data_IF_709319286500
#
_entry.id   IF_709319286500
#
_cell.length_a   1.000
_cell.length_b   1.000
_cell.length_c   1.000
_cell.angle_alpha   90.00
_cell.angle_beta   90.00
_cell.angle_gamma   90.00
#
_symmetry.space_group_name_H-M   'P 1'
#
loop_
_entity.id
_entity.type
_entity.pdbx_description
1 polymer ?
#
# COMPACT_ATOMS: atom_id res chain seq x y z
N UNK A 1 -29.93 -6.35 -55.86
CA UNK A 1 -30.31 -6.63 -54.60
C UNK A 1 -29.37 -6.33 -53.84
N UNK A 2 -28.35 -7.61 -53.35
CA UNK A 2 -26.92 -8.11 -52.73
C UNK A 2 -26.40 -6.66 -52.17
N UNK A 3 -25.63 -6.00 -53.66
CA UNK A 3 -24.77 -4.85 -53.71
C UNK A 3 -25.12 -3.83 -52.62
N UNK A 4 -26.78 -3.42 -53.00
CA UNK A 4 -27.19 -2.46 -52.22
C UNK A 4 -27.36 -2.92 -50.20
N UNK A 5 -28.09 -4.00 -50.67
CA UNK A 5 -27.70 -4.49 -48.97
C UNK A 5 -26.19 -4.74 -48.27
N UNK A 6 -25.11 -4.76 -48.88
CA UNK A 6 -24.28 -4.99 -48.07
C UNK A 6 -23.37 -3.08 -48.15
N UNK A 7 -23.98 -2.44 -49.12
CA UNK A 7 -23.53 -1.48 -49.00
C UNK A 7 -24.48 0.12 -48.03
N UNK A 8 -25.73 -0.84 -48.00
CA UNK A 8 -26.47 -0.45 -46.46
C UNK A 8 -25.76 -0.93 -45.29
N UNK A 9 -25.60 -2.18 -44.69
CA UNK A 9 -24.70 -2.34 -43.93
C UNK A 9 -23.35 -1.92 -43.26
N UNK A 10 -22.78 -1.23 -44.36
CA UNK A 10 -21.17 -0.85 -43.96
C UNK A 10 -21.41 0.50 -43.83
N UNK A 11 -22.75 1.12 -44.71
CA UNK A 11 -23.16 2.76 -44.19
C UNK A 11 -23.45 2.52 -42.60
N UNK A 12 -23.97 1.64 -42.55
CA UNK A 12 -24.68 1.64 -40.77
C UNK A 12 -23.67 1.23 -39.66
N UNK A 13 -22.26 0.08 -39.77
CA UNK A 13 -21.23 0.20 -39.24
C UNK A 13 -20.50 0.98 -39.06
N UNK A 14 -20.19 1.88 -40.10
CA UNK A 14 -19.35 3.01 -40.11
C UNK A 14 -19.72 4.36 -39.17
N UNK A 15 -20.78 4.77 -39.08
CA UNK A 15 -20.95 5.58 -37.65
C UNK A 15 -21.01 4.93 -36.30
N UNK A 16 -21.52 3.71 -36.35
CA UNK A 16 -21.32 2.79 -34.82
C UNK A 16 -19.80 2.75 -34.63
N UNK A 17 -18.44 2.17 -35.33
CA UNK A 17 -17.40 2.07 -35.34
C UNK A 17 -16.72 3.59 -34.72
N UNK A 18 -17.35 4.77 -35.36
CA UNK A 18 -16.89 6.00 -35.28
C UNK A 18 -17.34 6.58 -33.77
N UNK A 19 -18.65 6.21 -33.52
CA UNK A 19 -19.21 6.35 -31.91
C UNK A 19 -18.12 5.78 -30.63
N UNK A 20 -18.02 4.47 -31.06
CA UNK A 20 -17.34 3.41 -30.34
C UNK A 20 -15.42 3.94 -30.16
N UNK A 21 -15.00 4.75 -31.37
CA UNK A 21 -13.95 5.06 -30.91
C UNK A 21 -13.77 6.42 -30.14
N UNK A 22 -14.92 7.43 -30.59
CA UNK A 22 -14.96 8.85 -29.97
C UNK A 22 -15.35 8.12 -28.27
N UNK A 23 -16.26 7.61 -27.80
CA UNK A 23 -16.39 7.11 -26.72
C UNK A 23 -14.87 6.40 -26.00
N UNK A 24 -14.65 5.68 -26.80
CA UNK A 24 -13.09 5.52 -26.33
C UNK A 24 -11.85 6.07 -26.06
N UNK A 25 -12.07 6.71 -26.75
CA UNK A 25 -10.57 7.86 -26.70
C UNK A 25 -11.42 9.08 -25.47
N UNK A 26 -12.85 9.51 -24.81
CA UNK A 26 -13.14 10.12 -23.97
C UNK A 26 -12.57 9.70 -22.83
N UNK A 27 -12.82 8.11 -22.69
CA UNK A 27 -12.74 7.26 -21.51
C UNK A 27 -11.05 7.31 -21.26
N UNK A 28 -10.23 7.75 -22.47
CA UNK A 28 -8.59 7.06 -22.22
C UNK A 28 -8.40 8.67 -21.45
N UNK A 29 -8.80 9.80 -22.65
CA UNK A 29 -8.81 11.24 -21.82
C UNK A 29 -9.22 11.27 -19.92
N UNK A 30 -10.26 10.69 -19.66
CA UNK A 30 -11.18 11.01 -18.27
C UNK A 30 -9.95 10.11 -17.38
N UNK A 31 -9.85 8.81 -18.04
CA UNK A 31 -8.67 8.28 -16.76
C UNK A 31 -7.14 8.57 -16.71
N UNK A 32 -6.48 9.17 -18.15
CA UNK A 32 -5.29 9.81 -17.69
C UNK A 32 -5.75 11.26 -16.89
N UNK A 33 -6.64 11.97 -17.05
CA UNK A 33 -6.53 13.17 -15.91
C UNK A 33 -6.67 12.53 -14.56
N UNK A 34 -7.46 11.37 -14.66
CA UNK A 34 -7.87 11.29 -13.27
C UNK A 34 -6.73 10.52 -12.01
N UNK A 35 -5.48 10.08 -13.02
CA UNK A 35 -4.47 9.67 -12.73
C UNK A 35 -3.66 10.56 -12.65
N UNK A 36 -3.41 11.70 -13.44
CA UNK A 36 -2.90 12.63 -13.33
C UNK A 36 -3.56 13.34 -11.90
N UNK A 37 -4.49 14.02 -11.29
CA UNK A 37 -4.80 14.52 -10.77
C UNK A 37 -4.51 13.96 -8.98
N UNK A 38 -4.81 12.39 -9.26
CA UNK A 38 -4.81 11.25 -7.91
C UNK A 38 -2.78 11.75 -7.81
N UNK A 39 -2.27 11.69 -8.44
CA UNK A 39 -1.32 11.14 -8.73
C UNK A 39 -0.29 12.81 -7.98
N UNK A 40 -0.69 13.55 -8.86
CA UNK A 40 -0.38 15.44 -8.46
C UNK A 40 -1.13 15.45 -6.83
N UNK A 41 -2.16 15.42 -6.92
CA UNK A 41 -2.36 15.30 -5.13
C UNK A 41 -1.85 14.92 -4.61
N UNK A 42 -1.71 13.47 -4.59
CA UNK A 42 -0.55 12.60 -3.53
C UNK A 42 0.93 13.43 -3.10
N UNK A 43 1.24 13.61 -4.62
CA UNK A 43 2.47 14.13 -4.46
C UNK A 43 2.64 15.74 -4.01
N UNK A 44 1.63 16.58 -4.08
CA UNK A 44 1.07 17.53 -3.44
C UNK A 44 1.29 17.79 -1.89
N UNK A 45 0.50 16.69 -1.13
CA UNK A 45 0.47 16.08 0.15
C UNK A 45 2.09 15.51 0.48
N UNK A 46 2.65 15.12 0.32
CA UNK A 46 3.92 14.50 0.45
C UNK A 46 5.25 15.47 0.11
N UNK A 47 4.98 16.27 -0.55
CA UNK A 47 5.99 17.87 -0.75
C UNK A 47 5.96 18.46 0.48
N UNK A 48 4.28 18.77 0.81
CA UNK A 48 3.98 19.20 1.93
C UNK A 48 4.07 18.86 3.88
N UNK A 49 4.73 17.71 3.44
CA UNK A 49 4.72 16.65 4.81
C UNK A 49 6.06 16.84 4.43
N UNK A 50 6.90 16.76 3.98
CA UNK A 50 8.23 16.91 3.76
C UNK A 50 8.66 18.13 4.51
N UNK A 51 8.11 19.23 3.85
CA UNK A 51 8.61 20.66 4.28
C UNK A 51 8.10 20.84 6.16
N UNK A 52 7.05 20.33 6.28
CA UNK A 52 6.67 20.21 7.35
C UNK A 52 7.46 19.51 8.69
N UNK A 53 7.62 18.34 8.07
CA UNK A 53 9.18 17.44 8.65
C UNK A 53 10.45 18.25 8.61
N UNK A 54 10.80 18.69 7.94
CA UNK A 54 11.76 19.37 7.87
C UNK A 54 12.13 20.10 8.57
N UNK A 55 10.64 21.34 8.83
CA UNK A 55 10.77 22.64 9.96
C UNK A 55 10.97 22.33 11.03
N UNK A 56 10.02 21.02 11.15
CA UNK A 56 9.97 20.55 12.71
C UNK A 56 11.59 19.91 13.36
N UNK A 57 12.20 19.25 12.20
CA UNK A 57 13.90 18.88 12.09
C UNK A 57 14.36 20.37 12.63
N UNK A 58 14.59 20.98 12.06
CA UNK A 58 15.06 22.14 12.15
C UNK A 58 15.08 22.88 13.28
N UNK A 59 13.62 23.45 13.74
CA UNK A 59 13.45 23.87 14.97
C UNK A 59 14.10 22.64 16.39
N UNK A 60 14.52 21.43 16.30
CA UNK A 60 14.48 20.83 17.00
C UNK A 60 16.05 20.80 17.56
N UNK A 61 16.51 20.32 16.31
CA UNK A 61 17.73 20.88 16.32
C UNK A 61 18.59 22.00 16.93
N UNK A 62 17.88 23.02 16.81
CA UNK A 62 18.09 24.43 17.32
C UNK A 62 17.45 24.06 18.66
N UNK A 63 16.62 23.72 19.24
CA UNK A 63 16.50 23.35 20.79
C UNK A 63 17.46 22.70 21.49
N UNK A 64 17.75 21.38 20.39
CA UNK A 64 18.73 20.71 21.27
C UNK A 64 20.27 21.81 21.44
N UNK A 65 20.66 22.65 20.56
CA UNK A 65 22.05 23.30 20.86
C UNK A 65 21.44 23.58 21.81
N UNK A 66 20.47 24.40 22.24
CA UNK A 66 20.43 25.69 23.09
C UNK A 66 20.37 24.88 24.45
N UNK A 67 19.92 23.49 24.55
CA UNK A 67 20.04 22.71 25.95
C UNK A 67 21.56 22.36 25.93
N UNK A 68 22.42 21.72 24.81
CA UNK A 68 23.55 21.51 25.38
C UNK A 68 24.60 22.21 25.64
N UNK A 69 24.41 23.81 24.90
CA UNK A 69 25.09 24.54 25.22
C UNK A 69 25.06 24.84 27.10
N UNK A 70 23.47 25.03 27.45
CA UNK A 70 23.82 25.39 28.78
C UNK A 70 23.54 24.20 29.36
N UNK A 71 23.89 23.66 29.07
CA UNK A 71 23.91 22.34 30.24
C UNK A 71 25.32 22.21 30.46
N UNK A 72 26.51 22.53 30.31
CA UNK A 72 28.05 22.54 29.90
C UNK A 72 28.61 20.95 30.42
N UNK A 73 27.70 19.88 29.33
CA UNK A 73 28.34 18.60 29.70
C UNK A 73 29.36 18.27 29.23
N UNK A 74 30.15 17.43 29.56
CA UNK A 74 31.74 16.63 29.34
C UNK A 74 31.44 16.27 27.44
N UNK A 75 31.87 16.47 26.26
CA UNK A 75 31.42 16.76 24.97
C UNK A 75 31.79 14.65 24.87
N UNK A 76 32.57 14.42 25.94
CA UNK A 76 32.91 12.80 25.13
C UNK A 76 32.00 11.83 25.97
N UNK A 77 31.32 12.24 27.19
CA UNK A 77 30.36 11.50 27.47
C UNK A 77 29.03 11.80 26.77
N UNK A 78 28.74 12.95 26.38
CA UNK A 78 27.68 13.14 25.85
C UNK A 78 27.44 12.07 24.62
N UNK A 79 28.98 12.03 23.80
CA UNK A 79 29.02 11.41 22.44
C UNK A 79 28.56 10.10 22.58
N UNK A 80 29.11 9.16 23.76
CA UNK A 80 28.84 7.70 23.95
C UNK A 80 27.15 8.02 24.67
N UNK A 81 26.61 8.12 24.96
CA UNK A 81 25.23 8.32 25.66
C UNK A 81 24.40 8.61 24.25
N UNK A 82 24.49 9.37 23.21
CA UNK A 82 23.77 9.65 22.09
C UNK A 82 23.85 8.06 21.51
N UNK A 83 25.55 7.75 21.21
CA UNK A 83 25.45 6.83 20.10
C UNK A 83 24.94 5.73 20.53
N UNK A 84 24.98 5.08 21.93
CA UNK A 84 24.31 4.19 22.61
C UNK A 84 22.72 4.04 22.43
N UNK A 85 22.25 5.13 22.57
CA UNK A 85 20.75 5.84 22.30
C UNK A 85 20.47 5.52 20.90
N UNK A 86 21.16 6.24 19.72
CA UNK A 86 20.89 5.33 18.64
C UNK A 86 20.83 4.00 18.33
N UNK A 87 22.06 3.44 19.12
CA UNK A 87 21.74 1.66 18.59
C UNK A 87 20.81 1.01 19.48
N UNK A 88 20.26 1.67 20.35
CA UNK A 88 19.02 0.73 21.07
C UNK A 88 17.76 1.06 20.40
N UNK A 89 17.75 2.46 19.81
CA UNK A 89 16.67 3.38 18.74
C UNK A 89 16.69 2.05 17.63
N UNK A 90 17.95 1.91 17.21
CA UNK A 90 17.87 1.26 15.73
C UNK A 90 17.51 -0.43 16.12
N UNK A 91 18.00 -1.09 17.33
CA UNK A 91 17.80 -2.65 17.77
C UNK A 91 16.13 -2.68 17.74
N UNK A 92 15.32 -1.22 18.42
CA UNK A 92 14.09 -1.39 18.62
C UNK A 92 12.99 -1.59 17.41
N UNK A 93 14.00 -0.17 16.41
CA UNK A 93 13.01 -0.16 15.25
C UNK A 93 13.31 -1.52 14.05
N UNK A 94 13.99 -2.28 14.56
CA UNK A 94 14.40 -3.43 13.71
C UNK A 94 13.39 -4.41 14.33
N UNK A 95 13.52 -5.01 15.88
CA UNK A 95 12.60 -5.56 16.62
C UNK A 95 11.12 -5.39 15.89
N UNK A 96 10.42 -4.16 15.66
CA UNK A 96 9.54 -3.47 15.18
C UNK A 96 9.13 -4.29 14.07
N UNK A 97 10.07 -4.04 13.20
CA UNK A 97 9.88 -4.59 11.90
C UNK A 97 10.27 -5.84 11.53
N UNK A 98 10.93 -6.44 12.47
CA UNK A 98 10.78 -8.37 12.43
C UNK A 98 9.28 -8.56 12.83
N UNK A 99 8.96 -7.95 14.38
CA UNK A 99 7.53 -8.57 14.86
C UNK A 99 6.54 -8.29 14.04
N UNK A 100 6.51 -7.05 13.45
CA UNK A 100 5.09 -7.09 12.28
C UNK A 100 5.25 -7.77 10.71
N UNK A 101 6.25 -8.16 10.86
CA UNK A 101 6.91 -9.11 9.23
C UNK A 101 6.18 -10.69 9.73
N UNK A 102 6.74 -10.60 11.43
CA UNK A 102 5.73 -12.16 11.86
C UNK A 102 4.46 -12.32 11.94
N UNK A 103 4.16 -10.90 12.44
CA UNK A 103 2.42 -10.72 12.27
C UNK A 103 1.68 -11.47 11.03
N UNK A 104 2.41 -10.81 10.13
CA UNK A 104 1.87 -10.80 8.80
C UNK A 104 1.85 -12.37 8.18
N UNK A 105 3.37 -12.77 8.37
CA UNK A 105 3.20 -14.18 7.98
C UNK A 105 2.15 -15.17 8.66
N UNK A 106 2.15 -15.09 10.26
CA UNK A 106 1.36 -15.77 10.70
C UNK A 106 -0.06 -15.12 10.09
N UNK A 107 -0.84 -14.32 9.88
CA UNK A 107 -2.42 -13.91 9.68
C UNK A 107 -2.19 -14.42 7.99
N UNK A 108 -1.19 -14.66 7.50
CA UNK A 108 -1.13 -15.26 5.82
C UNK A 108 -1.37 -17.17 6.03
N UNK A 109 -0.60 -17.56 6.88
CA UNK A 109 -0.99 -18.67 7.30
C UNK A 109 -2.11 -19.31 7.56
N UNK A 110 -2.69 -18.20 8.55
CA UNK A 110 -4.07 -18.64 9.38
C UNK A 110 -4.84 -18.88 7.91
N UNK A 111 -4.72 -17.97 7.10
CA UNK A 111 -6.14 -17.38 6.25
C UNK A 111 -5.78 -18.49 5.46
N UNK A 112 -4.85 -18.82 4.65
CA UNK A 112 -4.56 -20.44 3.57
C UNK A 112 -4.99 -21.14 4.02
N UNK A 113 -4.38 -21.98 5.20
CA UNK A 113 -4.93 -23.09 6.03
C UNK A 113 -6.85 -22.61 6.31
N UNK A 114 -7.30 -21.69 6.55
CA UNK A 114 -8.86 -21.55 6.10
C UNK A 114 -9.95 -22.08 4.97
N UNK A 115 -8.55 -21.13 3.88
CA UNK A 115 -9.56 -21.35 2.62
C UNK A 115 -8.97 -23.22 2.13
N UNK A 116 -8.03 -23.26 2.46
CA UNK A 116 -7.32 -25.04 2.32
C UNK A 116 -8.80 -25.55 2.98
N UNK A 117 -9.03 -25.34 4.15
CA UNK A 117 -10.58 -26.32 4.87
C UNK A 117 -11.75 -26.14 4.19
N UNK A 118 -11.94 -24.75 3.80
CA UNK A 118 -13.16 -24.94 3.25
C UNK A 118 -13.12 -25.05 1.93
N UNK A 119 -12.22 -25.33 1.48
CA UNK A 119 -12.00 -26.33 0.00
C UNK A 119 -12.16 -27.62 0.22
N UNK A 120 -11.54 -28.08 1.02
CA UNK A 120 -11.71 -29.60 1.61
C UNK A 120 -13.32 -29.53 2.29
N UNK A 121 -14.03 -29.59 3.01
CA UNK A 121 -14.87 -29.45 3.50
C UNK A 121 -16.01 -29.11 2.02
N UNK A 122 -16.30 -28.77 1.57
CA UNK A 122 -16.75 -28.42 -0.09
C UNK A 122 -16.47 -29.90 -0.94
N UNK A 123 -15.17 -30.52 -1.03
CA UNK A 123 -14.56 -31.47 -2.04
C UNK A 123 -15.56 -32.83 -1.28
N UNK A 124 -15.78 -32.80 0.12
CA UNK A 124 -16.76 -33.53 0.88
C UNK A 124 -17.88 -33.48 0.64
N UNK A 125 -18.67 -32.57 -0.16
CA UNK A 125 -19.78 -32.16 0.01
C UNK A 125 -20.50 -31.59 1.65
N UNK A 126 -19.91 -31.07 2.42
CA UNK A 126 -20.26 -30.71 3.20
C UNK A 126 -20.02 -29.09 3.63
N UNK A 127 -21.89 -28.46 3.13
CA UNK A 127 -22.10 -26.78 3.19
C UNK A 127 -21.16 -25.88 3.90
N UNK A 128 -20.65 -24.98 3.56
CA UNK A 128 -19.71 -23.75 5.20
C UNK A 128 -20.97 -23.49 6.31
N UNK A 129 -22.25 -23.51 5.57
CA UNK A 129 -23.26 -22.82 6.44
C UNK A 129 -23.99 -23.97 7.39
N UNK A 130 -23.48 -25.10 7.08
CA UNK A 130 -23.78 -26.15 8.34
C UNK A 130 -22.76 -26.07 9.77
N UNK A 131 -22.09 -25.36 9.14
CA UNK A 131 -20.67 -25.03 10.75
C UNK A 131 -21.65 -24.69 11.93
N UNK A 132 -22.20 -23.68 11.62
CA UNK A 132 -22.69 -22.85 12.66
C UNK A 132 -22.03 -21.68 13.38
N UNK A 133 -20.69 -21.55 12.19
CA UNK A 133 -19.77 -20.51 12.74
C UNK A 133 -19.16 -19.97 11.47
N UNK A 134 -19.05 -18.59 11.75
CA UNK A 134 -18.21 -18.03 10.76
C UNK A 134 -16.62 -17.84 10.93
N UNK A 135 -15.58 -18.76 10.63
CA UNK A 135 -14.37 -18.13 10.73
C UNK A 135 -13.87 -16.76 10.68
N UNK A 136 -13.37 -16.10 11.67
CA UNK A 136 -12.73 -15.04 11.48
C UNK A 136 -11.01 -14.74 10.63
N UNK A 137 -11.30 -14.08 9.41
CA UNK A 137 -10.31 -13.72 8.85
C UNK A 137 -9.52 -13.07 9.41
N UNK A 138 -8.22 -13.03 9.86
CA UNK A 138 -6.67 -12.21 10.12
C UNK A 138 -6.60 -11.37 9.22
N UNK A 139 -6.59 -9.78 9.65
CA UNK A 139 -6.51 -8.72 8.77
C UNK A 139 -5.05 -8.35 9.57
N UNK A 140 -4.40 -7.30 8.98
CA UNK A 140 -3.64 -6.60 9.26
C UNK A 140 -3.74 -5.37 8.91
N UNK A 141 -4.50 -4.80 10.40
CA UNK A 141 -5.09 -3.10 9.65
C UNK A 141 -3.49 -2.28 9.89
N UNK A 142 -3.46 -1.42 8.85
CA UNK A 142 -2.56 -0.39 9.09
C UNK A 142 -1.00 -0.81 8.28
N UNK A 143 -1.21 -1.87 7.72
CA UNK A 143 0.00 -2.34 6.75
C UNK A 143 -0.27 -2.79 5.39
N UNK A 144 0.09 -2.19 4.30
CA UNK A 144 0.19 -3.00 3.19
C UNK A 144 1.31 -3.32 3.07
N UNK A 145 1.68 -4.66 3.46
CA UNK A 145 2.79 -5.71 3.19
C UNK A 145 2.95 -6.00 1.79
N UNK A 146 3.99 -6.19 1.12
CA UNK A 146 3.80 -6.48 -0.71
C UNK A 146 3.54 -7.51 -0.39
N UNK A 147 2.45 -8.15 -1.13
CA UNK A 147 2.47 -9.29 -2.30
C UNK A 147 3.53 -9.65 -2.62
N UNK A 148 4.24 -10.69 -2.76
CA UNK A 148 5.21 -11.07 -3.31
C UNK A 148 4.54 -11.88 -4.45
N UNK A 149 4.88 -13.03 -5.45
CA UNK A 149 4.71 -13.49 -6.22
C UNK A 149 4.10 -14.88 -5.76
N UNK A 150 2.95 -15.03 -6.14
CA UNK A 150 1.99 -16.43 -5.08
C UNK A 150 1.53 -15.97 -4.14
N UNK A 151 1.56 -14.54 -3.77
CA UNK A 151 1.04 -14.26 -2.24
C UNK A 151 1.77 -14.23 -1.19
N UNK A 152 3.46 -14.23 -1.55
CA UNK A 152 4.37 -14.57 -0.29
C UNK A 152 4.23 -13.05 0.22
N UNK A 153 4.46 -13.00 1.90
CA UNK A 153 4.54 -11.65 2.33
C UNK A 153 5.88 -11.23 2.64
N UNK A 154 6.11 -10.55 1.85
CA UNK A 154 7.44 -9.48 1.46
C UNK A 154 7.18 -8.76 2.80
N UNK A 155 8.59 -8.43 3.28
CA UNK A 155 9.14 -7.05 4.10
C UNK A 155 8.99 -5.69 2.87
N UNK A 156 8.04 -4.50 3.37
CA UNK A 156 8.26 -3.38 2.71
C UNK A 156 9.68 -2.79 2.43
N UNK A 157 9.67 -2.62 1.25
CA UNK A 157 11.30 -2.14 0.69
C UNK A 157 11.36 -0.37 1.19
#
# INVERSE_FOLDING_TARGET
>A
MLLTLEGCCLAALSPQVQDERDDLYQKFTKAINEVQQKTGFKNLLLERKLIGLASLLEKKEVQLNEVLAASNLDPSALTVVTHKLEDVLDSKNNAIKDLQYELARVCKAHNDLLQTYEAKLTSFGIPLDNLGFKPLETSVLGHTLGQGPAGFVSTPT
#
